data_IF_736470811990
#
_entry.id   IF_736470811990
#
_cell.length_a   1.000
_cell.length_b   1.000
_cell.length_c   1.000
_cell.angle_alpha   90.00
_cell.angle_beta   90.00
_cell.angle_gamma   90.00
#
_symmetry.space_group_name_H-M   'P 1'
#
loop_
_entity.id
_entity.type
_entity.pdbx_description
1 polymer ?
#
# COMPACT_ATOMS: atom_id res chain seq x y z
N UNK A 1 23.84 13.31 56.54
CA UNK A 1 24.87 13.78 55.88
C UNK A 1 24.86 14.35 54.82
N UNK A 2 24.93 15.16 54.43
CA UNK A 2 25.34 15.24 52.83
C UNK A 2 26.97 15.72 52.81
N UNK A 3 27.46 14.35 51.31
CA UNK A 3 28.56 15.27 51.22
C UNK A 3 28.83 15.66 49.66
N UNK A 4 28.82 17.38 49.25
CA UNK A 4 28.70 18.27 48.16
C UNK A 4 30.43 17.61 47.89
N UNK A 5 30.33 16.89 46.53
CA UNK A 5 31.76 17.19 45.60
C UNK A 5 31.12 17.77 44.22
N UNK A 6 32.41 19.01 44.31
CA UNK A 6 33.05 19.79 43.40
C UNK A 6 33.87 19.57 42.55
N UNK A 7 33.28 20.15 41.30
CA UNK A 7 33.94 20.03 40.24
C UNK A 7 34.24 21.09 39.24
N UNK A 8 34.98 22.04 39.61
CA UNK A 8 35.61 22.99 38.59
C UNK A 8 36.77 22.62 37.80
N UNK A 9 36.34 22.87 36.47
CA UNK A 9 37.27 22.69 35.45
C UNK A 9 37.28 22.38 33.54
N UNK A 10 36.18 22.78 32.99
CA UNK A 10 35.76 22.88 31.96
C UNK A 10 35.49 23.88 30.90
N UNK A 11 35.45 24.99 31.43
CA UNK A 11 35.24 26.57 30.89
C UNK A 11 36.67 26.93 30.66
N UNK A 12 37.09 26.89 30.30
CA UNK A 12 38.59 27.87 29.42
C UNK A 12 39.42 27.18 27.93
N UNK A 13 38.78 26.36 26.98
CA UNK A 13 38.68 25.76 26.08
C UNK A 13 38.11 26.59 25.10
N UNK A 14 36.67 27.15 25.01
CA UNK A 14 36.76 27.22 24.00
C UNK A 14 36.71 29.20 23.23
N UNK A 15 37.58 30.01 23.97
CA UNK A 15 37.95 31.27 23.09
C UNK A 15 39.12 31.58 22.38
N UNK A 16 39.08 30.62 21.26
CA UNK A 16 40.74 30.79 20.85
C UNK A 16 40.18 30.29 18.99
N UNK A 17 39.14 30.42 18.35
CA UNK A 17 39.03 30.12 16.65
C UNK A 17 38.54 31.45 16.40
N UNK A 18 38.03 32.52 16.85
CA UNK A 18 37.45 33.79 16.53
C UNK A 18 38.98 35.05 16.08
N UNK A 19 39.89 34.69 16.03
CA UNK A 19 40.86 35.75 15.62
C UNK A 19 41.65 35.14 13.96
N UNK A 20 41.12 35.99 12.91
CA UNK A 20 41.70 35.33 11.79
C UNK A 20 41.17 35.60 10.83
N UNK A 21 40.72 36.66 10.38
CA UNK A 21 40.42 37.51 8.72
C UNK A 21 40.32 38.74 9.16
N UNK A 22 41.17 39.85 9.94
CA UNK A 22 41.58 41.12 9.25
C UNK A 22 42.59 41.30 8.53
N UNK A 23 43.18 41.29 7.41
CA UNK A 23 44.74 41.49 6.70
C UNK A 23 44.17 42.47 5.12
N UNK A 24 44.46 43.58 5.27
CA UNK A 24 44.31 44.20 4.37
C UNK A 24 45.45 44.59 3.92
N UNK A 25 46.33 45.17 2.46
CA UNK A 25 46.75 46.15 2.21
C UNK A 25 48.13 45.61 1.46
N UNK A 26 48.57 45.82 0.39
CA UNK A 26 49.42 46.20 -0.21
C UNK A 26 50.91 45.36 -0.41
N UNK A 27 51.28 45.00 -1.71
CA UNK A 27 52.39 45.34 -2.70
C UNK A 27 52.39 44.48 -3.57
N UNK A 28 52.46 44.87 -4.96
CA UNK A 28 52.77 44.23 -6.06
C UNK A 28 53.44 43.24 -6.23
N UNK A 29 53.44 42.42 -6.91
CA UNK A 29 54.02 41.01 -7.58
C UNK A 29 53.04 40.63 -8.64
N UNK A 30 54.01 39.40 -9.44
CA UNK A 30 53.25 39.75 -11.11
C UNK A 30 51.99 38.10 -10.88
N UNK A 31 51.01 38.60 -11.74
CA UNK A 31 50.11 37.94 -12.21
C UNK A 31 50.26 36.43 -12.17
N UNK A 32 49.58 35.57 -11.25
CA UNK A 32 49.23 34.39 -11.34
C UNK A 32 47.76 34.25 -11.57
N UNK A 33 47.73 33.85 -12.79
CA UNK A 33 46.05 33.74 -13.63
C UNK A 33 45.46 32.27 -13.24
N UNK A 34 45.39 32.21 -12.01
CA UNK A 34 44.49 31.45 -11.20
C UNK A 34 43.03 31.91 -11.49
N UNK A 35 42.64 31.47 -12.82
CA UNK A 35 41.43 31.16 -12.88
C UNK A 35 40.29 30.55 -11.76
N UNK A 36 39.31 31.47 -11.39
CA UNK A 36 38.86 30.83 -9.91
C UNK A 36 37.91 29.88 -10.89
N UNK A 37 38.22 28.64 -10.80
CA UNK A 37 37.17 27.67 -11.25
C UNK A 37 35.68 28.46 -12.04
N UNK A 38 35.32 27.79 -12.81
CA UNK A 38 33.71 28.32 -12.99
C UNK A 38 32.68 27.50 -11.43
N UNK A 39 32.68 28.59 -11.12
CA UNK A 39 31.25 28.27 -10.14
C UNK A 39 30.13 27.53 -10.82
N UNK A 40 30.48 26.17 -10.58
CA UNK A 40 29.83 24.88 -11.25
C UNK A 40 27.57 26.04 -10.40
N UNK A 41 27.07 26.20 -11.79
CA UNK A 41 26.04 26.33 -11.73
C UNK A 41 25.65 25.38 -10.69
N UNK A 42 25.06 26.00 -9.38
CA UNK A 42 24.46 25.56 -8.41
C UNK A 42 23.19 24.48 -8.82
N UNK A 43 23.68 23.14 -9.06
CA UNK A 43 22.10 22.56 -9.43
C UNK A 43 20.84 22.84 -8.44
N UNK A 44 20.05 24.04 -9.44
CA UNK A 44 18.62 24.29 -9.03
C UNK A 44 17.72 22.57 -7.70
N UNK A 45 17.86 22.84 -6.32
CA UNK A 45 17.34 22.04 -5.28
C UNK A 45 15.75 21.69 -5.97
N UNK A 46 15.72 20.13 -5.95
CA UNK A 46 14.20 19.73 -6.30
C UNK A 46 13.30 20.37 -5.03
N UNK A 47 12.20 20.43 -5.57
CA UNK A 47 11.48 21.10 -5.28
C UNK A 47 10.68 19.85 -3.68
N UNK A 48 10.71 20.97 -2.85
CA UNK A 48 9.84 19.98 -1.44
C UNK A 48 8.29 19.61 -1.43
N UNK A 49 8.16 18.11 -1.49
CA UNK A 49 6.82 18.26 -1.55
C UNK A 49 5.55 18.74 -0.78
N UNK A 50 4.37 18.69 -1.24
CA UNK A 50 3.02 19.65 -1.01
C UNK A 50 2.62 18.95 0.52
N UNK A 51 3.30 18.27 1.36
CA UNK A 51 2.90 18.10 2.60
C UNK A 51 4.20 18.02 3.51
N UNK A 52 3.97 18.76 4.53
CA UNK A 52 4.81 19.35 5.64
C UNK A 52 5.16 18.50 6.86
N UNK A 53 3.57 18.04 7.02
CA UNK A 53 3.10 17.60 8.53
C UNK A 53 1.93 16.81 7.81
N UNK A 54 2.08 15.80 8.85
CA UNK A 54 0.83 14.26 8.75
C UNK A 54 -0.42 15.18 9.51
N UNK A 55 -1.22 14.06 9.37
CA UNK A 55 -2.70 14.37 10.19
C UNK A 55 -2.25 13.72 11.39
N UNK A 56 -3.16 13.79 12.32
CA UNK A 56 -3.22 12.99 13.93
C UNK A 56 -3.83 11.70 13.03
N UNK A 57 -3.02 10.33 13.70
CA UNK A 57 -3.78 9.12 12.53
C UNK A 57 -5.63 8.79 13.56
N UNK A 58 -5.27 8.74 14.81
CA UNK A 58 -6.30 8.13 16.01
C UNK A 58 -7.24 8.88 15.34
N UNK A 59 -7.57 10.56 15.16
CA UNK A 59 -8.74 11.16 15.14
C UNK A 59 -8.91 11.47 13.27
N UNK A 60 -8.09 10.97 12.39
CA UNK A 60 -8.73 10.66 11.12
C UNK A 60 -9.34 10.01 10.49
N UNK A 61 -9.95 9.17 11.70
CA UNK A 61 -11.31 8.15 10.91
C UNK A 61 -12.16 8.32 11.83
N UNK A 62 -13.52 8.64 11.69
CA UNK A 62 -14.15 9.09 12.03
C UNK A 62 -15.59 7.75 12.76
N UNK A 63 -15.95 8.26 14.05
CA UNK A 63 -16.95 7.05 14.53
C UNK A 63 -17.48 5.91 13.81
N UNK A 64 -17.98 6.91 12.70
CA UNK A 64 -19.10 6.00 12.00
C UNK A 64 -18.66 5.07 11.02
N UNK A 65 -17.55 5.44 10.72
CA UNK A 65 -16.59 4.68 9.50
C UNK A 65 -15.99 3.71 10.67
N UNK A 66 -15.61 4.01 12.10
CA UNK A 66 -15.41 2.69 13.11
C UNK A 66 -16.38 1.76 13.10
N UNK A 67 -17.61 2.64 13.26
CA UNK A 67 -18.89 1.21 13.28
C UNK A 67 -19.26 0.54 12.20
N UNK A 68 -18.72 0.91 11.23
CA UNK A 68 -18.86 0.07 9.96
C UNK A 68 -17.94 -1.00 9.65
N UNK A 69 -16.55 -0.51 10.19
CA UNK A 69 -15.33 -1.38 10.10
C UNK A 69 -14.99 -2.32 11.45
N UNK A 70 -15.51 -1.68 12.76
CA UNK A 70 -15.31 -2.54 13.78
C UNK A 70 -16.92 -2.19 14.46
N UNK A 71 -17.48 -3.75 14.28
CA UNK A 71 -19.08 -3.22 14.89
C UNK A 71 -19.27 -3.65 16.17
N UNK A 72 -17.57 -4.70 16.81
CA UNK A 72 -17.91 -5.10 18.14
C UNK A 72 -17.67 -3.66 18.90
N UNK A 73 -17.63 -2.24 18.28
CA UNK A 73 -17.14 -1.16 19.37
C UNK A 73 -18.63 -1.10 19.84
N UNK A 74 -19.97 -1.02 18.99
CA UNK A 74 -21.32 -0.89 19.47
C UNK A 74 -22.01 -1.49 20.48
N UNK A 75 -21.26 -3.37 20.60
CA UNK A 75 -21.45 -4.39 21.73
C UNK A 75 -21.23 -4.13 22.86
N UNK A 76 -20.04 -2.60 22.90
CA UNK A 76 -19.40 -2.66 23.78
C UNK A 76 -20.54 -2.06 25.29
N UNK A 77 -20.61 -2.65 26.32
CA UNK A 77 -21.60 -1.75 27.32
C UNK A 77 -21.27 -0.66 28.16
N UNK A 78 -20.11 -1.12 28.29
CA UNK A 78 -19.29 -0.23 29.43
C UNK A 78 -19.16 0.89 28.21
N UNK A 79 -19.82 2.50 29.02
CA UNK A 79 -19.15 3.87 28.22
C UNK A 79 -17.42 4.26 27.96
N UNK A 80 -16.91 3.95 29.33
CA UNK A 80 -15.63 4.05 29.18
C UNK A 80 -15.16 3.16 28.58
N UNK A 81 -15.17 1.90 28.31
CA UNK A 81 -14.19 0.89 27.76
C UNK A 81 -14.80 1.28 26.15
N UNK A 82 -16.25 1.18 25.49
CA UNK A 82 -16.54 2.20 24.33
C UNK A 82 -15.64 3.47 23.75
N UNK A 83 -15.82 4.05 24.79
CA UNK A 83 -14.95 5.70 24.56
C UNK A 83 -13.25 5.36 23.70
N UNK A 84 -12.87 4.35 25.19
CA UNK A 84 -11.30 4.16 24.66
C UNK A 84 -11.79 2.81 23.59
N UNK A 85 -12.37 2.36 22.85
CA UNK A 85 -12.62 1.49 21.84
C UNK A 85 -12.34 2.58 20.50
N UNK A 86 -12.85 3.85 20.69
CA UNK A 86 -13.27 4.74 19.52
C UNK A 86 -11.94 5.41 19.70
N UNK A 87 -10.74 6.01 20.43
CA UNK A 87 -9.99 6.72 20.70
C UNK A 87 -8.85 5.90 19.55
N UNK A 88 -8.67 4.32 19.91
CA UNK A 88 -7.49 3.60 19.55
C UNK A 88 -5.99 3.83 20.46
N UNK A 89 -5.05 3.06 19.56
CA UNK A 89 -4.09 3.53 19.79
C UNK A 89 -3.04 3.86 19.04
N UNK A 90 -2.28 4.82 19.13
CA UNK A 90 -1.11 5.16 18.45
C UNK A 90 -0.05 4.31 18.45
N UNK A 91 0.61 4.16 17.22
CA UNK A 91 1.85 3.88 16.97
C UNK A 91 2.39 4.67 16.90
N UNK A 92 3.61 3.58 17.96
CA UNK A 92 5.40 4.07 18.78
C UNK A 92 5.72 4.13 17.06
N UNK A 93 6.52 5.11 16.84
CA UNK A 93 7.56 6.20 16.10
C UNK A 93 8.77 6.85 16.52
N UNK A 94 9.65 6.67 16.02
CA UNK A 94 10.88 7.54 16.18
C UNK A 94 10.54 8.93 16.09
N UNK A 95 9.73 9.48 14.99
CA UNK A 95 9.92 10.67 13.86
C UNK A 95 8.31 10.70 13.76
N UNK A 96 7.79 11.54 14.47
CA UNK A 96 6.12 11.79 14.08
C UNK A 96 5.84 12.47 13.61
N UNK A 97 6.50 13.39 13.40
CA UNK A 97 7.05 14.32 11.51
C UNK A 97 7.01 13.32 10.25
N UNK A 98 7.27 12.67 10.66
CA UNK A 98 7.21 11.20 9.47
C UNK A 98 6.40 10.39 9.50
N UNK A 99 6.19 9.79 10.28
CA UNK A 99 5.26 8.46 10.50
C UNK A 99 4.54 8.66 11.73
N UNK A 100 3.16 8.42 11.37
CA UNK A 100 2.16 8.01 12.60
C UNK A 100 0.95 7.12 12.18
N UNK A 101 0.79 6.46 13.29
CA UNK A 101 -0.52 5.48 12.60
C UNK A 101 -1.63 5.47 14.24
N UNK A 102 -2.46 4.59 13.87
CA UNK A 102 -3.34 4.61 14.65
C UNK A 102 -3.61 3.26 14.63
N UNK A 103 -4.33 2.14 16.02
CA UNK A 103 -4.50 1.01 15.84
C UNK A 103 -5.90 0.66 17.14
N UNK A 104 -7.18 -0.08 15.95
CA UNK A 104 -7.84 -0.04 16.63
C UNK A 104 -7.91 -1.97 17.12
N UNK A 105 -8.51 -2.17 18.05
CA UNK A 105 -8.37 -3.89 18.17
C UNK A 105 -9.79 -4.11 18.68
N UNK A 106 -10.98 -4.90 18.34
CA UNK A 106 -12.20 -4.80 18.66
C UNK A 106 -12.67 -6.52 19.02
N UNK A 107 -13.15 -6.90 19.81
CA UNK A 107 -13.74 -8.25 19.73
C UNK A 107 -15.39 -8.12 19.89
N UNK A 108 -16.29 -8.89 19.47
CA UNK A 108 -17.59 -9.14 18.95
C UNK A 108 -17.70 -10.57 19.39
N UNK A 109 -19.12 -11.18 19.40
CA UNK A 109 -18.99 -12.38 19.40
C UNK A 109 -19.54 -12.60 18.18
N UNK A 110 -18.94 -12.41 17.35
CA UNK A 110 -19.08 -13.25 15.52
C UNK A 110 -16.91 -13.06 15.63
N UNK A 111 -16.65 -12.21 15.52
CA UNK A 111 -15.17 -11.71 14.73
C UNK A 111 -14.33 -11.15 16.14
N UNK A 112 -12.83 -10.55 15.64
CA UNK A 112 -12.36 -10.27 16.38
C UNK A 112 -11.74 -9.36 15.19
N UNK A 113 -11.59 -7.57 15.24
CA UNK A 113 -11.41 -7.34 14.37
C UNK A 113 -10.56 -6.31 14.53
N UNK A 114 -9.07 -5.65 13.83
CA UNK A 114 -8.21 -4.85 13.57
C UNK A 114 -8.40 -4.31 12.65
N UNK A 115 -7.83 -2.64 12.80
CA UNK A 115 -7.97 -1.31 12.07
C UNK A 115 -6.15 -0.93 12.35
N UNK A 116 -5.49 -0.81 11.43
CA UNK A 116 -4.41 0.18 11.50
C UNK A 116 -4.23 0.98 10.38
N UNK A 117 -4.45 2.31 10.46
CA UNK A 117 -3.95 3.51 9.90
C UNK A 117 -2.76 3.90 9.60
N UNK A 118 -1.83 4.40 8.98
CA UNK A 118 -0.19 4.71 8.84
C UNK A 118 -0.33 5.63 7.88
N UNK A 119 0.29 6.82 8.31
CA UNK A 119 0.42 8.02 7.17
C UNK A 119 2.09 8.33 7.14
N UNK A 120 2.83 8.27 6.59
CA UNK A 120 4.16 7.92 6.10
C UNK A 120 4.26 9.53 5.08
N UNK A 121 5.01 10.55 5.26
CA UNK A 121 5.78 11.93 5.11
C UNK A 121 6.62 11.10 4.79
N UNK A 122 7.21 11.11 3.43
CA UNK A 122 8.40 11.01 2.28
C UNK A 122 9.15 12.38 2.49
N UNK A 123 10.51 12.48 2.57
CA UNK A 123 11.63 13.04 2.55
C UNK A 123 12.60 12.87 1.86
N UNK A 124 12.87 13.50 0.77
CA UNK A 124 14.33 13.39 0.25
C UNK A 124 15.85 13.79 0.73
N UNK A 125 16.82 13.21 0.98
CA UNK A 125 17.59 13.77 1.28
C UNK A 125 18.54 13.85 0.49
N UNK A 126 18.41 13.61 -1.10
CA UNK A 126 18.91 14.12 -2.19
C UNK A 126 18.64 15.25 -3.16
N UNK A 127 19.31 16.21 -2.95
CA UNK A 127 18.93 17.88 -3.11
C UNK A 127 18.53 17.01 -4.83
N UNK A 128 18.89 16.85 -5.55
CA UNK A 128 18.71 16.24 -6.72
C UNK A 128 17.21 16.07 -7.65
N UNK A 129 16.47 15.36 -6.17
CA UNK A 129 15.83 14.37 -6.47
C UNK A 129 14.77 15.10 -5.19
N UNK A 130 13.18 15.04 -5.33
CA UNK A 130 12.20 16.13 -5.30
C UNK A 130 11.66 14.71 -3.86
N UNK A 131 11.11 15.37 -2.98
CA UNK A 131 9.80 14.79 -2.12
C UNK A 131 9.35 13.59 -3.04
N UNK A 132 8.43 13.89 -3.63
CA UNK A 132 7.55 13.38 -5.09
C UNK A 132 7.97 12.23 -5.28
N UNK A 133 9.37 12.40 -6.05
CA UNK A 133 10.09 11.19 -6.74
C UNK A 133 10.37 10.31 -5.77
N UNK A 134 10.83 10.75 -4.71
CA UNK A 134 11.41 9.81 -3.51
C UNK A 134 10.02 9.11 -2.68
N UNK A 135 8.88 9.25 -2.65
CA UNK A 135 7.55 8.93 -2.28
C UNK A 135 7.43 7.99 -3.09
N UNK A 136 7.23 8.18 -4.72
CA UNK A 136 7.01 7.48 -5.88
C UNK A 136 7.86 6.33 -5.74
N UNK A 137 9.39 6.18 -5.75
CA UNK A 137 9.99 5.05 -5.46
C UNK A 137 9.94 3.90 -4.38
N UNK A 138 9.08 4.72 -2.81
CA UNK A 138 9.01 4.02 -1.74
C UNK A 138 7.72 3.52 -2.35
N UNK A 139 6.40 3.85 -2.66
CA UNK A 139 5.61 3.58 -2.80
C UNK A 139 5.33 1.97 -4.50
N UNK A 140 6.38 2.43 -5.10
CA UNK A 140 6.35 1.16 -6.09
C UNK A 140 7.42 -0.02 -5.69
N UNK A 141 8.09 0.34 -4.50
CA UNK A 141 8.79 -1.08 -3.54
C UNK A 141 7.94 -1.61 -2.63
N UNK A 142 6.73 -0.98 -2.10
CA UNK A 142 5.10 -1.61 -1.40
C UNK A 142 4.52 -2.10 -2.60
N UNK A 143 4.24 -1.81 -3.93
CA UNK A 143 3.35 -2.45 -5.06
C UNK A 143 4.26 -4.02 -5.03
N UNK A 144 5.64 -3.50 -4.87
CA UNK A 144 6.94 -4.85 -5.64
C UNK A 144 6.72 -6.08 -4.37
N UNK A 145 6.14 -5.83 -2.89
CA UNK A 145 5.97 -6.44 -2.02
C UNK A 145 4.97 -6.82 -1.71
N UNK A 146 4.42 -6.47 -2.15
CA UNK A 146 2.64 -6.82 -2.47
C UNK A 146 2.31 -7.70 -2.91
N UNK A 147 3.07 -8.25 -4.10
CA UNK A 147 3.33 -9.17 -5.35
C UNK A 147 2.01 -9.34 -5.97
N UNK A 148 1.09 -8.51 -6.42
CA UNK A 148 0.04 -8.11 -7.18
C UNK A 148 -0.21 -9.16 -8.40
N UNK A 149 -0.65 -9.93 -8.32
CA UNK A 149 -1.10 -10.87 -9.79
C UNK A 149 -0.87 -9.84 -11.00
N UNK A 150 -0.63 -10.35 -12.12
CA UNK A 150 -0.91 -9.28 -13.52
C UNK A 150 -2.18 -9.41 -13.97
N UNK A 151 -2.67 -7.97 -14.22
CA UNK A 151 -3.97 -8.24 -14.54
C UNK A 151 -3.95 -8.81 -15.63
N UNK A 152 -5.32 -10.12 -15.20
CA UNK A 152 -5.49 -10.76 -16.32
C UNK A 152 -6.56 -9.91 -17.59
N UNK A 153 -6.35 -9.73 -18.79
CA UNK A 153 -6.61 -8.97 -19.62
C UNK A 153 -8.46 -9.67 -19.82
N UNK A 154 -8.93 -8.41 -19.25
CA UNK A 154 -10.62 -8.51 -19.14
C UNK A 154 -11.10 -8.36 -20.53
N UNK A 155 -11.65 -9.45 -20.62
CA UNK A 155 -12.04 -9.84 -22.12
C UNK A 155 -13.05 -8.64 -23.16
N UNK A 156 -11.99 -8.19 -23.80
CA UNK A 156 -12.42 -6.72 -24.79
C UNK A 156 -13.65 -7.27 -25.57
N UNK A 157 -14.65 -6.22 -24.93
CA UNK A 157 -15.87 -6.12 -26.02
C UNK A 157 -15.11 -5.98 -27.27
N UNK A 158 -15.70 -7.32 -27.93
CA UNK A 158 -16.18 -7.26 -29.36
C UNK A 158 -16.84 -6.07 -29.90
N UNK A 159 -16.63 -4.83 -30.06
CA UNK A 159 -17.12 -3.94 -31.16
C UNK A 159 -16.33 -4.44 -32.58
N UNK A 160 -18.43 -5.00 -32.81
CA UNK A 160 -18.20 -5.12 -34.47
C UNK A 160 -17.69 -4.03 -35.62
N UNK A 161 -16.94 -4.17 -36.15
CA UNK A 161 -16.48 -3.13 -37.11
C UNK A 161 -16.54 -3.67 -38.47
N UNK A 162 -17.92 -3.85 -39.18
CA UNK A 162 -18.13 -4.19 -40.55
C UNK A 162 -17.26 -2.68 -41.42
N UNK A 163 -16.50 -3.49 -42.03
CA UNK A 163 -15.88 -2.99 -43.16
C UNK A 163 -15.09 -3.74 -44.14
N UNK A 164 -15.83 -4.09 -45.63
CA UNK A 164 -15.86 -4.47 -46.95
C UNK A 164 -14.88 -4.82 -47.52
N UNK A 165 -14.55 -5.79 -48.30
CA UNK A 165 -13.70 -6.17 -49.25
C UNK A 165 -12.70 -5.80 -49.85
N UNK A 166 -12.01 -6.72 -50.47
CA UNK A 166 -12.30 -7.34 -51.57
C UNK A 166 -10.72 -8.51 -51.79
N UNK A 167 -11.81 -9.52 -52.89
CA UNK A 167 -10.95 -10.22 -53.25
C UNK A 167 -9.51 -10.60 -53.63
N UNK A 168 -8.79 -11.90 -54.16
CA UNK A 168 -8.51 -12.21 -55.25
C UNK A 168 -7.58 -13.86 -54.88
N UNK A 169 -8.36 -14.49 -55.33
CA UNK A 169 -8.34 -15.81 -55.77
C UNK A 169 -6.91 -16.64 -56.22
N UNK A 170 -7.33 -17.76 -56.19
CA UNK A 170 -6.48 -19.15 -56.96
C UNK A 170 -5.43 -20.29 -56.24
N UNK A 171 -6.00 -21.52 -56.18
CA UNK A 171 -6.70 -22.44 -56.95
C UNK A 171 -6.52 -23.81 -56.25
N UNK A 172 -7.09 -24.69 -56.25
CA UNK A 172 -7.15 -25.89 -56.77
C UNK A 172 -6.18 -26.96 -55.79
N UNK A 173 -6.76 -27.97 -55.54
CA UNK A 173 -7.81 -29.21 -55.87
C UNK A 173 -7.52 -30.24 -54.98
N UNK A 174 -8.95 -31.14 -54.96
CA UNK A 174 -9.43 -32.80 -55.16
C UNK A 174 -8.85 -33.46 -54.04
N UNK A 175 -9.65 -34.10 -53.25
CA UNK A 175 -11.16 -34.89 -53.80
C UNK A 175 -11.14 -35.54 -52.16
N UNK A 176 -12.51 -35.70 -52.37
CA UNK A 176 -13.49 -36.69 -51.42
C UNK A 176 -13.29 -38.43 -52.14
N UNK A 177 -13.45 -39.47 -51.29
CA UNK A 177 -14.86 -40.12 -50.89
C UNK A 177 -15.17 -40.99 -49.70
N UNK A 178 -16.14 -40.61 -48.57
CA UNK A 178 -16.84 -41.69 -47.91
C UNK A 178 -16.81 -43.22 -48.46
N UNK A 179 -17.79 -43.97 -47.96
CA UNK A 179 -18.11 -44.66 -46.48
C UNK A 179 -17.65 -45.86 -46.08
N UNK A 180 -18.31 -46.10 -44.73
CA UNK A 180 -19.06 -47.60 -44.19
C UNK A 180 -18.78 -47.48 -42.77
N UNK A 181 -20.03 -47.47 -42.50
CA UNK A 181 -20.63 -48.21 -41.24
C UNK A 181 -21.03 -49.55 -41.61
N UNK A 182 -21.15 -50.44 -40.31
CA UNK A 182 -21.69 -50.58 -38.68
C UNK A 182 -20.87 -51.92 -37.94
N UNK A 183 -21.38 -51.58 -36.71
CA UNK A 183 -21.95 -52.75 -36.06
C UNK A 183 -21.10 -52.70 -34.37
N UNK A 184 -22.17 -52.73 -33.39
CA UNK A 184 -22.58 -53.05 -32.17
C UNK A 184 -22.14 -54.70 -31.85
N UNK A 185 -22.14 -55.49 -31.44
CA UNK A 185 -22.32 -55.22 -29.63
C UNK A 185 -21.85 -55.63 -28.33
N UNK A 186 -22.29 -55.01 -27.37
CA UNK A 186 -22.48 -55.49 -26.06
C UNK A 186 -21.13 -56.00 -24.66
N UNK A 187 -21.02 -55.79 -23.96
CA UNK A 187 -20.51 -56.07 -22.85
C UNK A 187 -20.39 -55.25 -21.76
N UNK A 188 -21.13 -54.93 -20.27
CA UNK A 188 -20.90 -54.90 -19.22
C UNK A 188 -19.91 -55.51 -18.69
N UNK A 189 -19.24 -55.78 -17.61
CA UNK A 189 -18.96 -54.88 -16.00
C UNK A 189 -18.55 -54.32 -15.35
N UNK A 190 -19.48 -53.24 -14.35
CA UNK A 190 -18.60 -52.68 -13.24
C UNK A 190 -16.61 -52.56 -13.18
N UNK A 191 -16.27 -50.93 -13.29
CA UNK A 191 -15.30 -50.51 -12.54
C UNK A 191 -15.53 -49.56 -11.66
N UNK A 192 -15.46 -49.82 -10.12
CA UNK A 192 -15.56 -48.76 -9.05
C UNK A 192 -14.61 -47.28 -9.61
N UNK A 193 -15.28 -46.45 -10.58
CA UNK A 193 -14.72 -45.38 -10.44
C UNK A 193 -14.32 -44.28 -9.26
N UNK A 194 -13.23 -44.39 -8.26
CA UNK A 194 -12.82 -43.62 -7.74
C UNK A 194 -12.99 -41.94 -8.35
N UNK A 195 -14.46 -41.57 -8.16
CA UNK A 195 -14.53 -39.69 -8.03
C UNK A 195 -13.53 -38.98 -7.08
N UNK A 196 -12.50 -38.52 -7.75
CA UNK A 196 -11.72 -37.74 -7.21
C UNK A 196 -12.75 -36.19 -7.38
N UNK A 197 -12.86 -36.02 -5.54
CA UNK A 197 -13.33 -34.89 -5.75
C UNK A 197 -12.94 -33.71 -6.33
N UNK A 198 -12.92 -32.92 -7.49
CA UNK A 198 -12.53 -31.86 -8.45
C UNK A 198 -12.95 -31.04 -7.63
N UNK A 199 -11.62 -30.43 -6.46
CA UNK A 199 -11.76 -28.88 -6.13
C UNK A 199 -12.37 -28.24 -7.12
N UNK A 200 -13.23 -28.05 -7.34
CA UNK A 200 -14.04 -26.62 -7.80
C UNK A 200 -13.11 -25.54 -6.93
N UNK A 201 -12.04 -25.14 -7.55
CA UNK A 201 -11.22 -23.79 -7.36
C UNK A 201 -12.30 -22.71 -7.71
N UNK A 202 -13.01 -22.52 -6.56
CA UNK A 202 -13.84 -21.32 -7.20
C UNK A 202 -13.35 -19.78 -7.40
N UNK A 203 -13.13 -19.40 -8.51
CA UNK A 203 -11.83 -18.65 -8.84
C UNK A 203 -12.55 -17.19 -8.51
N UNK A 204 -11.32 -16.98 -7.66
CA UNK A 204 -11.84 -15.39 -6.94
C UNK A 204 -12.24 -14.33 -8.15
N UNK A 205 -13.37 -13.82 -8.40
CA UNK A 205 -13.64 -12.89 -9.45
C UNK A 205 -12.51 -11.83 -9.32
N UNK A 206 -12.11 -11.54 -10.77
CA UNK A 206 -11.51 -10.49 -10.69
C UNK A 206 -11.14 -9.22 -10.57
N UNK A 207 -12.29 -8.26 -9.96
CA UNK A 207 -12.56 -7.10 -9.34
C UNK A 207 -12.31 -7.63 -7.68
N UNK A 208 -11.88 -8.90 -7.66
CA UNK A 208 -11.77 -9.15 -5.97
C UNK A 208 -10.46 -9.45 -5.56
N UNK A 209 -9.60 -9.64 -6.92
CA UNK A 209 -8.23 -10.24 -7.05
C UNK A 209 -7.58 -8.80 -6.69
N UNK A 210 -6.34 -8.63 -5.93
CA UNK A 210 -5.29 -8.24 -5.75
C UNK A 210 -4.73 -7.56 -6.37
N UNK A 211 -4.96 -6.09 -6.62
CA UNK A 211 -4.98 -5.01 -8.20
C UNK A 211 -4.38 -3.54 -7.48
N UNK A 212 -3.89 -2.92 -8.79
CA UNK A 212 -3.87 -1.75 -8.55
C UNK A 212 -4.92 -0.75 -8.84
N UNK A 213 -5.56 0.14 -8.08
CA UNK A 213 -6.83 1.30 -7.99
C UNK A 213 -6.08 2.48 -8.59
N UNK A 214 -7.23 2.50 -9.90
CA UNK A 214 -6.58 3.80 -10.69
C UNK A 214 -7.45 5.19 -10.23
N UNK A 215 -8.35 5.03 -8.77
CA UNK A 215 -9.53 5.92 -8.85
C UNK A 215 -9.59 6.75 -7.24
N UNK A 216 -8.02 6.48 -6.41
CA UNK A 216 -6.92 6.66 -5.45
C UNK A 216 -5.83 7.57 -5.22
N UNK A 217 -5.84 8.75 -5.10
CA UNK A 217 -4.67 9.60 -4.76
C UNK A 217 -3.47 9.54 -6.34
N UNK A 218 -2.73 9.50 -5.64
CA UNK A 218 -2.02 9.45 -7.51
C UNK A 218 -1.66 8.49 -8.09
N UNK A 219 -1.36 6.88 -6.92
CA UNK A 219 -1.11 5.77 -7.24
C UNK A 219 -1.71 4.70 -5.86
N UNK A 220 -2.81 4.08 -6.02
CA UNK A 220 -2.94 2.74 -5.12
C UNK A 220 -3.17 1.50 -5.59
N UNK A 221 -3.15 0.52 -4.53
CA UNK A 221 -3.24 -0.84 -4.62
C UNK A 221 -4.11 -1.52 -3.35
N UNK A 222 -4.80 -2.65 -3.77
CA UNK A 222 -5.50 -3.20 -2.73
C UNK A 222 -5.15 -4.52 -2.92
N UNK A 223 -4.49 -5.35 -1.76
CA UNK A 223 -4.47 -6.37 -1.79
C UNK A 223 -4.86 -7.02 -0.62
N UNK A 224 -5.60 -8.78 -1.01
CA UNK A 224 -6.38 -9.46 -0.26
C UNK A 224 -5.86 -10.67 0.06
N UNK A 225 -5.74 -11.45 1.42
CA UNK A 225 -4.83 -12.39 1.87
C UNK A 225 -5.70 -13.18 2.51
N UNK A 226 -5.99 -14.13 2.62
CA UNK A 226 -6.88 -15.21 3.37
C UNK A 226 -5.71 -16.25 3.81
N UNK A 227 -5.58 -15.92 5.10
CA UNK A 227 -4.52 -16.81 5.65
C UNK A 227 -5.28 -17.94 6.50
N UNK A 228 -4.90 -19.37 6.36
CA UNK A 228 -4.92 -20.30 6.99
C UNK A 228 -4.03 -20.89 8.24
N UNK A 229 -3.92 -20.12 9.51
CA UNK A 229 -2.99 -20.62 10.29
C UNK A 229 -3.38 -21.48 11.11
N UNK A 230 -2.74 -23.07 10.72
CA UNK A 230 -2.79 -24.37 10.76
C UNK A 230 -3.90 -24.85 11.82
N UNK A 231 -4.46 -23.62 12.05
CA UNK A 231 -6.28 -23.90 12.96
C UNK A 231 -7.27 -23.84 12.18
N UNK A 232 -8.26 -24.37 12.24
CA UNK A 232 -9.33 -23.96 11.51
C UNK A 232 -10.26 -23.09 11.93
N UNK A 233 -9.35 -21.71 12.44
CA UNK A 233 -9.58 -20.67 11.88
C UNK A 233 -9.13 -19.77 11.16
N UNK A 234 -10.06 -19.12 10.04
CA UNK A 234 -9.63 -17.82 9.34
C UNK A 234 -9.19 -16.89 8.98
N UNK A 235 -8.43 -16.04 8.89
CA UNK A 235 -7.99 -14.78 9.04
C UNK A 235 -7.91 -14.21 7.55
N UNK A 236 -8.66 -12.66 7.41
CA UNK A 236 -8.45 -11.96 6.05
C UNK A 236 -7.94 -10.62 6.74
N UNK A 237 -7.15 -10.43 5.64
CA UNK A 237 -6.38 -9.62 5.82
C UNK A 237 -6.77 -8.74 4.53
N UNK A 238 -7.06 -7.18 4.37
CA UNK A 238 -7.16 -6.49 3.19
C UNK A 238 -6.43 -5.42 3.77
N UNK A 239 -5.43 -4.92 2.77
CA UNK A 239 -4.56 -3.74 3.08
C UNK A 239 -4.91 -2.38 1.56
N UNK A 240 -5.10 -1.71 1.92
CA UNK A 240 -5.10 -0.48 0.92
C UNK A 240 -4.22 0.30 1.12
N UNK A 241 -3.36 0.72 -0.03
CA UNK A 241 -2.31 1.62 -0.24
C UNK A 241 -2.63 2.86 -0.72
N UNK A 242 -2.25 4.31 -0.78
CA UNK A 242 -2.32 4.73 -2.34
C UNK A 242 -1.12 6.01 -1.85
N UNK A 243 -0.54 6.99 -2.47
CA UNK A 243 0.23 7.86 -2.39
C UNK A 243 -0.74 9.30 -3.05
N UNK A 244 -0.54 10.33 -2.16
CA UNK A 244 -0.68 11.78 -2.51
C UNK A 244 0.35 12.30 -2.65
N UNK A 245 1.13 12.62 -3.47
CA UNK A 245 2.50 13.80 -3.48
C UNK A 245 3.18 12.94 -2.79
N UNK A 246 4.30 13.49 -1.91
CA UNK A 246 5.22 13.10 -0.98
C UNK A 246 4.72 12.16 0.67
N UNK A 247 3.27 12.09 0.51
CA UNK A 247 2.78 11.32 1.23
C UNK A 247 2.15 9.77 1.06
N UNK A 248 2.40 8.84 1.64
CA UNK A 248 2.10 7.31 1.87
C UNK A 248 1.20 6.69 3.04
N UNK A 249 -0.58 6.67 2.58
CA UNK A 249 -1.11 6.14 3.42
C UNK A 249 -1.48 4.65 3.39
N UNK A 250 -1.37 4.09 4.49
CA UNK A 250 -1.21 2.58 4.42
C UNK A 250 -2.91 2.16 5.40
N UNK A 251 -3.70 1.45 5.05
CA UNK A 251 -4.81 0.83 5.79
C UNK A 251 -4.71 -0.57 5.60
N UNK A 252 -5.17 -1.21 6.95
CA UNK A 252 -4.77 -3.04 7.47
C UNK A 252 -6.07 -2.89 7.90
N UNK A 253 -6.74 -4.03 7.16
CA UNK A 253 -8.09 -4.33 7.83
C UNK A 253 -8.26 -5.80 8.22
N UNK A 254 -8.20 -6.25 9.36
CA UNK A 254 -8.08 -7.85 9.52
C UNK A 254 -9.08 -7.99 10.29
N UNK A 255 -10.08 -9.36 9.38
CA UNK A 255 -11.22 -10.05 10.22
C UNK A 255 -10.89 -11.53 10.30
N UNK A 256 -11.16 -11.62 11.94
CA UNK A 256 -11.02 -13.34 12.32
C UNK A 256 -12.43 -13.87 12.75
N UNK A 257 -13.21 -14.09 12.17
CA UNK A 257 -14.47 -14.73 13.03
C UNK A 257 -13.75 -15.94 14.03
N UNK A 258 -14.94 -15.70 14.92
CA UNK A 258 -15.27 -16.77 16.12
C UNK A 258 -15.41 -17.66 15.63
N UNK A 259 -16.17 -18.21 14.76
CA UNK A 259 -16.65 -19.56 14.17
C UNK A 259 -15.95 -20.34 13.58
N UNK A 260 -15.43 -21.64 13.54
CA UNK A 260 -15.13 -22.65 12.90
C UNK A 260 -15.27 -22.77 11.80
N UNK A 261 -14.18 -22.84 10.76
CA UNK A 261 -14.72 -22.58 9.44
C UNK A 261 -15.68 -21.27 8.73
N UNK A 262 -15.66 -20.64 9.29
CA UNK A 262 -16.17 -19.26 8.82
C UNK A 262 -14.96 -18.22 8.20
N UNK A 263 -15.17 -17.60 7.01
CA UNK A 263 -14.51 -17.12 6.45
C UNK A 263 -14.91 -15.57 5.94
N UNK A 264 -14.26 -14.49 6.32
CA UNK A 264 -14.84 -13.37 6.38
C UNK A 264 -15.02 -12.76 4.67
N UNK A 265 -16.03 -12.31 4.37
CA UNK A 265 -16.25 -11.90 2.92
C UNK A 265 -15.10 -10.59 2.26
N UNK A 266 -14.51 -10.99 1.21
CA UNK A 266 -13.69 -10.33 0.47
C UNK A 266 -14.15 -8.78 0.01
N UNK A 267 -15.27 -8.91 -0.38
CA UNK A 267 -16.06 -7.94 -1.27
C UNK A 267 -16.38 -6.79 0.00
N UNK A 268 -16.98 -7.38 1.01
CA UNK A 268 -17.63 -6.62 1.92
C UNK A 268 -15.91 -5.67 2.87
N UNK A 269 -15.09 -6.57 2.88
CA UNK A 269 -13.61 -5.83 3.57
C UNK A 269 -13.19 -5.25 2.55
N UNK A 270 -13.19 -5.31 1.20
CA UNK A 270 -12.58 -4.62 -0.03
C UNK A 270 -13.49 -3.14 0.41
N UNK A 271 -14.78 -3.65 0.14
CA UNK A 271 -15.41 -2.49 -0.33
C UNK A 271 -15.48 -1.21 0.90
N UNK A 272 -15.11 -1.53 2.34
CA UNK A 272 -15.29 -0.72 3.73
C UNK A 272 -14.20 -0.26 3.69
N UNK A 273 -12.60 -0.63 3.29
CA UNK A 273 -11.22 -0.62 3.45
C UNK A 273 -10.85 0.66 2.43
N UNK A 274 -11.90 0.43 1.25
CA UNK A 274 -11.30 1.52 -0.11
C UNK A 274 -12.38 2.66 0.36
N UNK A 275 -13.44 2.59 1.21
CA UNK A 275 -14.13 3.58 1.25
C UNK A 275 -13.41 4.44 2.36
N UNK A 276 -12.92 3.89 3.25
CA UNK A 276 -12.05 4.50 4.63
C UNK A 276 -10.86 5.49 3.29
N UNK A 277 -10.20 4.80 2.85
CA UNK A 277 -9.02 5.15 2.01
C UNK A 277 -9.56 6.37 1.10
N UNK A 278 -10.59 6.40 0.73
CA UNK A 278 -11.36 7.62 -0.16
C UNK A 278 -11.29 8.46 0.53
N UNK A 279 -11.98 8.36 1.80
CA UNK A 279 -12.49 9.63 2.76
C UNK A 279 -10.89 10.20 3.54
N UNK A 280 -9.63 9.10 3.40
CA UNK A 280 -8.63 9.86 3.82
C UNK A 280 -8.06 10.74 2.80
N UNK A 281 -8.09 10.24 1.39
CA UNK A 281 -7.45 10.68 0.45
C UNK A 281 -8.12 11.83 0.09
N UNK A 282 -9.51 12.51 0.12
CA UNK A 282 -10.03 13.41 0.52
C UNK A 282 -9.83 14.41 1.50
N UNK A 283 -9.58 14.13 2.65
CA UNK A 283 -8.96 14.74 3.82
C UNK A 283 -7.21 15.10 3.80
N UNK A 284 -6.51 14.80 2.88
CA UNK A 284 -5.63 15.16 2.35
C UNK A 284 -5.61 16.55 1.20
N UNK A 285 -6.76 16.35 0.65
CA UNK A 285 -6.65 17.61 -0.60
C UNK A 285 -7.06 18.66 -0.12
#
# INVERSE_FOLDING_TARGET
>A
MPRKAYVPGVAALLAALLAGCTGASDDGGPTDNSNPGEAGTASVAAQPGKYDSLPEACGAVSRSTLDSLLPGIEEITDERQRTTAYEGDATLTFDTDRKVGCRWKVQSADATDHLLVDFERVVSYDNAVSDDNRAEELFARKVTAADLPEPSPSGTDEEEAEGTAEATASGSSTASPTPSKPASPTGSPTGSGSVSPSASSTETPADLQPRLLDDLGDEAFVDDVLASSGSTAKQRTVTVAFRTSNVIVTIQYDEQPATVGAVPDSKEMQDKARKLASQLADSLT
#
